data_IF_747505749782
#
_entry.id   IF_747505749782
#
_cell.length_a   1.000
_cell.length_b   1.000
_cell.length_c   1.000
_cell.angle_alpha   90.00
_cell.angle_beta   90.00
_cell.angle_gamma   90.00
#
_symmetry.space_group_name_H-M   'P 1'
#
loop_
_entity.id
_entity.type
_entity.pdbx_description
1 polymer ?
#
# COMPACT_ATOMS: atom_id res chain seq x y z
N UNK A 1 31.21 -34.04 -37.91
CA UNK A 1 30.10 -33.35 -37.10
C UNK A 1 28.82 -33.62 -36.51
N UNK A 2 28.82 -34.33 -35.57
CA UNK A 2 27.78 -35.03 -35.07
C UNK A 2 27.92 -35.09 -33.27
N UNK A 3 28.57 -33.96 -32.75
CA UNK A 3 28.81 -33.96 -31.18
C UNK A 3 27.53 -33.03 -30.34
N UNK A 4 27.20 -32.16 -30.91
CA UNK A 4 26.82 -30.77 -31.24
C UNK A 4 25.10 -30.92 -30.53
N UNK A 5 24.29 -32.24 -30.69
CA UNK A 5 23.06 -32.26 -30.48
C UNK A 5 22.65 -33.25 -29.66
N UNK A 6 23.44 -33.74 -29.12
CA UNK A 6 23.69 -34.77 -27.65
C UNK A 6 23.34 -34.22 -26.46
N UNK A 7 24.71 -33.04 -26.56
CA UNK A 7 25.18 -31.86 -25.42
C UNK A 7 23.69 -30.90 -25.44
N UNK A 8 23.29 -30.67 -26.53
CA UNK A 8 22.19 -29.40 -26.57
C UNK A 8 21.01 -29.71 -25.85
N UNK A 9 20.57 -31.29 -26.10
CA UNK A 9 19.68 -32.19 -25.42
C UNK A 9 19.73 -32.07 -24.14
N UNK A 10 20.84 -32.58 -23.97
CA UNK A 10 21.11 -33.20 -22.46
C UNK A 10 21.35 -31.88 -21.59
N UNK A 11 21.53 -30.17 -22.25
CA UNK A 11 21.47 -29.17 -21.38
C UNK A 11 20.00 -28.58 -21.35
N UNK A 12 19.19 -29.00 -22.18
CA UNK A 12 17.57 -28.54 -22.71
C UNK A 12 16.85 -29.46 -21.65
N UNK A 13 17.20 -30.23 -21.10
CA UNK A 13 16.56 -31.71 -20.09
C UNK A 13 17.28 -31.29 -18.49
N UNK A 14 18.68 -30.64 -18.66
CA UNK A 14 19.15 -29.75 -17.03
C UNK A 14 18.30 -28.63 -16.82
N UNK A 15 18.26 -27.53 -17.95
CA UNK A 15 17.56 -26.83 -17.99
C UNK A 15 16.35 -27.04 -17.44
N UNK A 16 15.56 -27.56 -18.15
CA UNK A 16 13.75 -28.03 -17.66
C UNK A 16 13.79 -28.50 -16.15
N UNK A 17 14.90 -29.33 -15.68
CA UNK A 17 14.91 -30.31 -14.37
C UNK A 17 15.10 -29.08 -13.70
N UNK A 18 15.88 -28.01 -13.64
CA UNK A 18 16.19 -27.32 -12.51
C UNK A 18 14.97 -25.90 -12.90
N UNK A 19 14.61 -25.75 -13.94
CA UNK A 19 13.03 -25.00 -13.93
C UNK A 19 12.00 -25.64 -12.57
N UNK A 20 11.59 -27.16 -13.03
CA UNK A 20 11.22 -27.68 -12.09
C UNK A 20 11.68 -27.60 -10.81
N UNK A 21 12.53 -27.41 -10.54
CA UNK A 21 12.97 -27.74 -8.99
C UNK A 21 13.05 -26.39 -8.52
N UNK A 22 13.02 -25.48 -8.85
CA UNK A 22 13.07 -23.99 -9.12
C UNK A 22 11.51 -23.80 -8.48
N UNK A 23 10.66 -24.11 -8.93
CA UNK A 23 9.54 -24.17 -9.24
C UNK A 23 8.70 -25.03 -8.44
N UNK A 24 9.18 -26.09 -7.77
CA UNK A 24 8.74 -26.56 -6.49
C UNK A 24 9.00 -26.02 -5.00
N UNK A 25 10.63 -25.42 -5.21
CA UNK A 25 10.90 -24.46 -4.14
C UNK A 25 10.19 -23.43 -3.89
N UNK A 26 10.06 -23.02 -4.92
CA UNK A 26 8.62 -21.42 -4.81
C UNK A 26 7.69 -22.08 -4.57
N UNK A 27 6.61 -23.24 -4.82
CA UNK A 27 5.70 -23.73 -4.36
C UNK A 27 5.68 -24.06 -2.79
N UNK A 28 6.84 -24.77 -2.51
CA UNK A 28 7.18 -25.00 -1.24
C UNK A 28 7.18 -24.09 -0.25
N UNK A 29 8.10 -23.12 -1.04
CA UNK A 29 8.00 -21.68 0.09
C UNK A 29 6.86 -21.16 0.25
N UNK A 30 6.04 -20.62 -0.58
CA UNK A 30 4.42 -20.43 -0.86
C UNK A 30 3.93 -20.93 0.35
N UNK A 31 3.67 -22.35 0.18
CA UNK A 31 2.64 -23.23 1.33
C UNK A 31 3.29 -23.19 2.45
N UNK A 32 4.94 -23.04 2.83
CA UNK A 32 5.32 -22.34 3.90
C UNK A 32 4.91 -21.37 4.47
N UNK A 33 4.69 -19.82 3.75
CA UNK A 33 4.14 -18.72 4.27
C UNK A 33 3.05 -19.36 4.62
N UNK A 34 2.21 -19.56 3.67
CA UNK A 34 0.62 -19.64 4.00
C UNK A 34 0.51 -20.71 4.88
N UNK A 35 1.04 -21.82 4.98
CA UNK A 35 1.14 -22.24 6.48
C UNK A 35 1.47 -21.89 7.66
N UNK A 36 2.47 -20.92 7.83
CA UNK A 36 3.16 -19.78 8.59
C UNK A 36 2.03 -19.45 9.07
N UNK A 37 1.08 -18.76 8.31
CA UNK A 37 0.00 -17.76 8.66
C UNK A 37 -1.37 -18.59 9.05
N UNK A 38 -1.57 -19.70 8.52
CA UNK A 38 -2.42 -20.17 8.85
C UNK A 38 -2.31 -20.63 10.32
N UNK A 39 -1.13 -21.08 10.90
CA UNK A 39 -0.86 -21.87 12.28
C UNK A 39 -0.71 -20.26 13.20
N UNK A 40 -0.46 -19.14 12.66
CA UNK A 40 -1.05 -17.98 13.12
C UNK A 40 -1.96 -17.87 13.69
N UNK A 41 -3.35 -17.90 12.55
CA UNK A 41 -4.35 -18.22 13.02
C UNK A 41 -5.17 -18.89 13.99
N UNK A 42 -4.48 -20.24 13.59
CA UNK A 42 -4.84 -21.73 14.42
C UNK A 42 -4.26 -21.33 15.85
N UNK A 43 -2.94 -20.49 16.28
CA UNK A 43 -2.41 -20.15 17.60
C UNK A 43 -3.17 -19.20 17.97
N UNK A 44 -3.61 -18.21 17.27
CA UNK A 44 -4.98 -17.06 17.86
C UNK A 44 -6.01 -17.97 18.21
N UNK A 45 -6.90 -18.77 17.93
CA UNK A 45 -7.89 -19.95 17.94
C UNK A 45 -7.41 -20.86 19.53
N UNK A 46 -6.46 -21.15 19.24
CA UNK A 46 -6.24 -21.90 20.60
C UNK A 46 -5.54 -20.97 21.74
N UNK A 47 -4.94 -20.05 21.76
CA UNK A 47 -4.68 -18.42 22.58
C UNK A 47 -6.01 -18.73 23.61
N UNK A 48 -7.41 -18.02 22.41
CA UNK A 48 -8.97 -17.84 22.75
C UNK A 48 -9.27 -19.07 23.64
N UNK A 49 -9.10 -19.94 23.32
CA UNK A 49 -9.35 -21.20 23.81
C UNK A 49 -8.61 -21.37 24.99
N UNK A 50 -7.47 -21.56 25.26
CA UNK A 50 -6.68 -21.41 26.74
C UNK A 50 -7.14 -20.68 27.28
N UNK A 51 -7.65 -19.70 27.07
CA UNK A 51 -8.24 -18.21 27.80
C UNK A 51 -9.71 -18.95 28.30
N UNK A 52 -10.43 -19.28 27.55
CA UNK A 52 -11.70 -19.55 27.75
C UNK A 52 -11.56 -21.09 28.89
N UNK A 53 -10.53 -21.80 28.81
CA UNK A 53 -10.45 -23.34 30.02
C UNK A 53 -10.16 -22.36 30.79
N UNK A 54 -9.27 -21.82 31.19
CA UNK A 54 -8.63 -20.89 32.46
C UNK A 54 -10.01 -20.18 32.65
N UNK A 55 -10.59 -19.28 32.47
CA UNK A 55 -11.57 -19.17 32.82
C UNK A 55 -12.80 -19.72 33.45
N UNK A 56 -13.32 -20.72 32.75
CA UNK A 56 -13.80 -22.25 33.09
C UNK A 56 -13.13 -22.80 34.10
N UNK A 57 -12.16 -23.38 33.88
CA UNK A 57 -11.13 -23.76 35.38
C UNK A 57 -11.18 -22.52 37.03
N UNK A 58 -10.96 -21.57 36.55
CA UNK A 58 -11.09 -20.72 37.56
C UNK A 58 -12.86 -20.63 37.93
N UNK A 59 -13.40 -20.59 37.33
CA UNK A 59 -14.88 -20.91 37.97
C UNK A 59 -15.71 -21.83 38.62
N UNK A 60 -14.90 -22.97 37.78
CA UNK A 60 -15.26 -24.07 38.87
C UNK A 60 -14.31 -24.08 39.92
N UNK A 61 -13.25 -23.76 39.88
CA UNK A 61 -12.25 -23.60 41.72
C UNK A 61 -13.54 -22.86 42.48
N UNK A 62 -13.68 -21.19 41.81
CA UNK A 62 -14.51 -20.68 42.93
C UNK A 62 -15.54 -21.69 43.30
N UNK A 63 -16.55 -22.40 42.35
CA UNK A 63 -17.26 -23.04 42.70
C UNK A 63 -17.05 -24.14 43.29
N UNK A 64 -16.19 -24.47 43.79
CA UNK A 64 -15.85 -26.17 44.37
C UNK A 64 -15.10 -26.02 45.86
N UNK A 65 -14.30 -24.38 46.29
CA UNK A 65 -13.77 -24.25 47.58
C UNK A 65 -14.72 -23.41 48.52
N UNK A 66 -15.85 -23.23 47.93
CA UNK A 66 -16.98 -22.79 48.65
C UNK A 66 -16.55 -21.23 49.10
N UNK A 67 -15.18 -21.09 48.75
CA UNK A 67 -14.10 -18.96 48.91
C UNK A 67 -15.43 -18.42 48.35
N UNK A 68 -16.28 -18.04 48.65
CA UNK A 68 -16.59 -16.50 48.58
C UNK A 68 -15.51 -15.71 48.67
N UNK A 69 -15.03 -15.14 47.37
CA UNK A 69 -13.87 -14.25 47.35
C UNK A 69 -15.26 -12.80 47.98
N UNK A 70 -14.55 -12.73 49.48
CA UNK A 70 -15.01 -11.11 49.27
C UNK A 70 -14.56 -10.72 47.93
N UNK A 71 -14.98 -10.47 46.92
CA UNK A 71 -14.87 -9.57 46.01
C UNK A 71 -14.58 -8.24 46.84
N UNK A 72 -13.35 -7.92 47.04
CA UNK A 72 -13.03 -6.90 46.84
C UNK A 72 -13.46 -6.50 45.22
N UNK A 73 -14.83 -5.71 45.42
CA UNK A 73 -15.29 -5.47 44.09
C UNK A 73 -14.44 -4.40 43.73
N UNK A 74 -13.56 -4.24 43.00
CA UNK A 74 -12.83 -2.93 42.39
C UNK A 74 -13.84 -2.16 41.96
N UNK A 75 -14.24 -1.73 42.60
CA UNK A 75 -15.26 -0.42 42.94
C UNK A 75 -14.40 0.54 41.63
N UNK A 76 -14.55 0.22 40.56
CA UNK A 76 -14.05 1.17 39.43
C UNK A 76 -14.10 2.78 39.26
N UNK A 77 -13.06 3.23 40.46
CA UNK A 77 -13.60 5.14 40.97
C UNK A 77 -13.90 5.59 39.96
N UNK A 78 -13.74 5.27 38.89
CA UNK A 78 -14.06 6.18 37.38
C UNK A 78 -14.65 5.12 36.58
N UNK A 79 -16.30 5.07 36.64
CA UNK A 79 -16.81 4.32 35.59
C UNK A 79 -16.67 5.15 33.60
N UNK A 80 -16.14 6.01 33.84
CA UNK A 80 -15.76 6.72 32.93
C UNK A 80 -15.37 8.14 33.00
N UNK A 81 -14.12 8.25 32.61
CA UNK A 81 -13.11 10.01 32.74
C UNK A 81 -14.06 10.67 32.04
N UNK A 82 -14.17 11.84 32.23
CA UNK A 82 -14.43 12.52 32.08
C UNK A 82 -13.51 13.43 30.97
N UNK A 83 -13.90 13.95 29.22
CA UNK A 83 -12.70 14.45 28.43
C UNK A 83 -13.65 15.58 27.85
N UNK A 84 -13.02 17.06 28.08
CA UNK A 84 -13.66 17.40 26.86
C UNK A 84 -13.58 17.37 25.71
N UNK A 85 -14.81 17.93 24.69
CA UNK A 85 -15.11 17.65 24.14
C UNK A 85 -15.00 19.14 22.92
N UNK A 86 -14.47 19.97 23.95
CA UNK A 86 -14.34 21.46 23.09
C UNK A 86 -13.20 21.89 21.99
N UNK A 87 -11.69 21.20 22.21
CA UNK A 87 -11.37 20.90 20.88
C UNK A 87 -11.94 20.76 19.80
N UNK A 88 -12.86 19.67 19.94
CA UNK A 88 -14.03 19.19 18.59
C UNK A 88 -14.90 19.95 18.36
N UNK A 89 -15.79 20.75 19.15
CA UNK A 89 -16.86 20.89 18.87
C UNK A 89 -16.28 22.63 18.57
N UNK A 90 -15.67 23.45 19.52
CA UNK A 90 -15.00 24.62 19.06
C UNK A 90 -14.15 25.33 18.30
N UNK A 91 -13.32 24.23 18.57
CA UNK A 91 -12.45 24.36 17.54
C UNK A 91 -12.19 23.98 15.92
N UNK A 92 -12.02 22.23 16.49
CA UNK A 92 -11.95 21.52 14.53
C UNK A 92 -13.09 21.68 13.86
N UNK A 93 -14.10 21.75 14.12
CA UNK A 93 -15.51 22.32 13.41
C UNK A 93 -15.41 23.63 12.59
N UNK A 94 -14.95 24.53 13.61
CA UNK A 94 -14.91 26.20 13.26
C UNK A 94 -13.50 26.47 12.22
N UNK A 95 -12.92 25.68 12.02
CA UNK A 95 -11.16 25.64 11.19
C UNK A 95 -11.79 26.37 9.77
N UNK A 96 -11.11 27.44 9.15
CA UNK A 96 -11.17 27.62 7.87
C UNK A 96 -10.33 26.04 6.81
N UNK A 97 -10.89 26.64 5.52
CA UNK A 97 -11.07 25.66 4.77
C UNK A 97 -9.59 25.49 4.66
N UNK A 98 -8.43 26.05 4.51
CA UNK A 98 -7.38 26.06 4.65
C UNK A 98 -6.26 25.32 6.04
N UNK A 99 -6.73 25.93 6.86
CA UNK A 99 -6.41 24.99 8.38
C UNK A 99 -6.75 23.86 7.88
N UNK A 100 -8.08 23.36 8.26
CA UNK A 100 -8.79 22.34 8.08
C UNK A 100 -8.42 21.39 6.77
N UNK A 101 -7.75 21.53 5.54
CA UNK A 101 -7.11 21.08 4.85
C UNK A 101 -5.61 20.60 5.21
N UNK A 102 -5.27 21.47 5.95
CA UNK A 102 -3.75 21.18 6.73
C UNK A 102 -3.69 20.43 7.64
N UNK A 103 -4.89 19.93 8.21
CA UNK A 103 -4.88 18.81 9.08
C UNK A 103 -5.29 17.35 8.53
N UNK A 104 -6.34 17.55 7.95
CA UNK A 104 -7.26 16.20 7.27
C UNK A 104 -6.68 16.28 6.42
N UNK A 105 -5.98 16.90 5.14
CA UNK A 105 -5.53 16.56 3.70
C UNK A 105 -6.56 16.43 2.40
N UNK A 106 -7.71 16.72 2.97
CA UNK A 106 -8.74 16.86 1.82
C UNK A 106 -9.53 17.97 2.53
N UNK A 107 -10.59 18.18 1.41
CA UNK A 107 -11.27 19.52 1.49
C UNK A 107 -12.58 19.11 2.30
N UNK A 108 -13.62 19.99 3.26
CA UNK A 108 -14.76 19.82 3.75
C UNK A 108 -15.70 18.96 3.30
N UNK A 109 -15.88 19.31 1.62
CA UNK A 109 -16.81 18.45 0.88
C UNK A 109 -16.58 17.21 0.56
N UNK A 110 -15.12 16.94 0.22
CA UNK A 110 -14.92 15.39 0.16
C UNK A 110 -14.84 14.83 1.68
N UNK A 111 -14.05 15.61 2.59
CA UNK A 111 -14.55 14.95 4.17
C UNK A 111 -16.52 14.66 3.92
N UNK A 112 -17.53 15.56 4.20
CA UNK A 112 -18.67 15.15 4.09
C UNK A 112 -19.45 14.23 3.23
N UNK A 113 -19.07 14.24 2.01
CA UNK A 113 -18.86 13.30 1.10
C UNK A 113 -18.77 11.90 1.74
N UNK A 114 -17.14 11.57 2.24
CA UNK A 114 -17.31 10.22 2.80
C UNK A 114 -17.77 9.99 4.08
N UNK A 115 -18.35 11.14 4.82
CA UNK A 115 -18.72 10.93 6.08
C UNK A 115 -20.70 10.46 5.87
N UNK A 116 -21.07 11.18 4.88
CA UNK A 116 -22.95 10.68 4.07
C UNK A 116 -22.39 9.11 3.81
N UNK A 117 -21.06 8.78 3.23
CA UNK A 117 -21.25 7.32 2.29
C UNK A 117 -21.27 6.34 3.59
N UNK A 118 -20.60 6.57 4.93
CA UNK A 118 -20.22 5.75 5.52
C UNK A 118 -20.70 5.66 6.66
N UNK A 119 -21.94 6.81 6.66
CA UNK A 119 -23.11 6.74 7.81
C UNK A 119 -23.87 5.51 8.21
N UNK A 120 -24.38 4.90 6.65
CA UNK A 120 -25.16 3.95 7.34
C UNK A 120 -24.59 2.53 8.02
N UNK A 121 -23.04 2.41 8.20
CA UNK A 121 -21.89 1.28 8.65
C UNK A 121 -21.80 2.31 10.16
N UNK A 122 -21.33 3.51 10.05
CA UNK A 122 -20.64 3.73 11.14
C UNK A 122 -21.33 4.41 12.62
N UNK A 123 -22.70 4.79 11.90
CA UNK A 123 -23.79 5.32 13.20
C UNK A 123 -24.11 4.24 13.84
N UNK A 124 -24.35 4.46 15.05
CA UNK A 124 -24.29 3.88 16.32
C UNK A 124 -25.35 4.51 17.51
N UNK A 125 -26.49 3.56 17.88
CA UNK A 125 -27.41 3.93 18.49
C UNK A 125 -27.07 4.88 19.69
N UNK A 126 -28.39 5.86 20.07
CA UNK A 126 -28.14 6.26 21.25
C UNK A 126 -28.57 5.28 22.11
N UNK A 127 -27.60 4.94 23.56
CA UNK A 127 -27.88 4.14 24.51
C UNK A 127 -28.37 5.14 25.59
N UNK A 128 -29.32 4.64 26.50
CA UNK A 128 -29.08 5.22 27.99
C UNK A 128 -28.30 5.85 28.53
N UNK A 129 -26.91 4.76 28.91
CA UNK A 129 -25.61 5.06 28.85
C UNK A 129 -24.70 6.49 28.83
N UNK A 130 -24.31 6.14 27.07
CA UNK A 130 -23.49 7.11 26.91
C UNK A 130 -24.46 7.17 25.31
N UNK A 131 -24.14 8.90 24.76
CA UNK A 131 -24.39 9.26 23.37
C UNK A 131 -23.14 8.49 22.63
N UNK A 132 -23.50 8.63 21.75
CA UNK A 132 -22.37 7.79 20.51
C UNK A 132 -21.71 8.57 20.30
N UNK A 133 -20.19 8.71 19.59
CA UNK A 133 -19.78 9.28 18.66
C UNK A 133 -19.98 9.69 17.98
N UNK A 134 -20.14 10.81 17.19
CA UNK A 134 -20.37 11.26 15.74
C UNK A 134 -20.08 10.68 14.32
N UNK A 135 -20.48 9.92 13.42
CA UNK A 135 -19.81 9.79 12.37
C UNK A 135 -18.57 10.78 11.99
N UNK A 136 -18.79 12.16 11.38
CA UNK A 136 -18.32 12.77 11.80
C UNK A 136 -17.17 12.82 12.03
N UNK A 137 -17.12 12.82 13.68
CA UNK A 137 -16.39 12.47 14.57
C UNK A 137 -15.27 11.09 14.48
N UNK A 138 -15.88 10.41 14.12
CA UNK A 138 -15.01 8.51 13.56
C UNK A 138 -14.07 9.18 12.95
N UNK A 139 -14.68 9.37 11.64
CA UNK A 139 -13.93 9.86 10.27
C UNK A 139 -12.96 10.57 10.00
N UNK A 140 -13.02 12.01 11.17
CA UNK A 140 -12.33 12.50 11.44
C UNK A 140 -11.11 12.11 12.13
N UNK A 141 -11.60 11.43 13.31
CA UNK A 141 -10.04 10.54 14.18
C UNK A 141 -9.30 9.74 13.17
N UNK A 142 -10.08 9.00 12.63
CA UNK A 142 -9.65 8.03 10.99
C UNK A 142 -8.59 8.90 10.36
N UNK A 143 -9.24 10.06 9.66
CA UNK A 143 -8.40 10.53 8.87
C UNK A 143 -7.39 11.63 9.65
N UNK A 144 -7.37 12.16 10.76
CA UNK A 144 -6.21 13.07 11.03
C UNK A 144 -5.00 12.24 11.31
N UNK A 145 -5.59 10.23 11.88
CA UNK A 145 -4.21 9.77 12.27
C UNK A 145 -3.70 9.45 10.63
N UNK A 146 -4.58 9.15 9.72
CA UNK A 146 -3.78 8.42 8.51
C UNK A 146 -3.20 9.78 7.70
N UNK A 147 -3.11 10.93 8.16
CA UNK A 147 -2.26 12.26 7.64
C UNK A 147 -1.36 12.76 8.51
N UNK A 148 -1.25 12.36 9.68
CA UNK A 148 -0.29 12.72 10.27
C UNK A 148 0.64 11.71 10.69
N UNK A 149 0.13 10.65 10.90
CA UNK A 149 0.69 9.22 11.96
C UNK A 149 0.90 9.53 13.44
N UNK A 150 0.36 10.54 13.87
CA UNK A 150 0.38 11.02 15.98
C UNK A 150 0.06 10.06 16.64
N UNK A 151 0.47 9.98 17.44
CA UNK A 151 0.37 8.75 18.39
C UNK A 151 -1.18 8.38 19.02
N UNK A 152 -1.68 7.35 19.18
CA UNK A 152 -3.47 7.53 19.62
C UNK A 152 -3.54 8.22 21.36
N UNK A 153 -2.38 8.36 21.93
CA UNK A 153 -2.36 9.42 22.83
C UNK A 153 -2.43 10.76 22.66
N UNK A 154 -1.89 10.83 21.76
CA UNK A 154 -2.04 12.87 21.17
C UNK A 154 -3.93 12.52 20.71
N UNK A 155 -4.14 11.91 20.03
CA UNK A 155 -4.88 11.53 19.19
C UNK A 155 -6.60 11.61 20.31
N UNK A 156 -6.11 10.62 21.02
CA UNK A 156 -7.31 10.85 21.94
C UNK A 156 -7.58 12.20 22.84
N UNK A 157 -6.52 12.68 23.84
CA UNK A 157 -6.54 14.24 24.17
C UNK A 157 -7.18 15.16 23.27
N UNK A 158 -6.96 14.87 21.74
CA UNK A 158 -7.26 16.24 20.79
C UNK A 158 -8.71 16.29 20.63
N UNK A 159 -9.34 14.55 20.62
CA UNK A 159 -10.95 14.47 20.21
C UNK A 159 -11.36 14.09 21.56
N UNK A 160 -11.01 14.34 22.37
CA UNK A 160 -11.85 13.94 24.00
C UNK A 160 -12.23 12.67 24.43
N UNK A 161 -11.66 11.54 23.13
CA UNK A 161 -11.86 10.05 23.13
C UNK A 161 -11.15 9.52 23.85
N UNK A 162 -11.34 8.10 24.75
CA UNK A 162 -10.38 7.22 24.89
C UNK A 162 -9.50 6.47 24.18
N UNK A 163 -7.74 6.35 24.71
CA UNK A 163 -7.16 5.47 23.77
C UNK A 163 -7.34 4.74 22.63
N UNK A 164 -7.78 3.65 23.54
CA UNK A 164 -8.36 2.47 22.89
C UNK A 164 -9.31 2.52 21.96
N UNK A 165 -10.38 3.66 22.53
CA UNK A 165 -11.47 4.17 21.58
C UNK A 165 -10.79 4.82 19.95
N UNK A 166 -10.18 5.84 20.55
CA UNK A 166 -9.42 6.25 19.27
C UNK A 166 -8.98 4.90 17.97
N UNK A 167 -8.05 4.18 18.88
CA UNK A 167 -7.40 3.14 17.55
C UNK A 167 -8.31 2.17 17.23
N UNK A 168 -9.72 2.20 17.85
CA UNK A 168 -10.68 1.25 17.04
C UNK A 168 -11.67 1.82 16.05
N UNK A 169 -11.40 3.09 16.59
CA UNK A 169 -12.91 3.87 15.38
C UNK A 169 -11.34 3.81 13.78
N UNK A 170 -9.83 4.22 14.28
CA UNK A 170 -9.37 4.57 13.05
C UNK A 170 -9.46 3.07 12.18
N UNK A 171 -9.47 2.31 12.85
CA UNK A 171 -9.47 0.47 11.93
C UNK A 171 -11.36 0.34 11.49
N UNK A 172 -12.15 0.43 12.61
CA UNK A 172 -12.92 0.51 12.05
C UNK A 172 -13.71 1.63 11.16
N UNK A 173 -13.34 3.06 11.07
CA UNK A 173 -13.59 3.61 9.72
C UNK A 173 -12.26 3.22 8.19
N UNK A 174 -11.25 2.68 8.47
CA UNK A 174 -10.14 2.11 7.65
C UNK A 174 -11.43 0.74 7.22
N UNK A 175 -11.41 0.09 8.11
CA UNK A 175 -12.67 -1.15 7.38
C UNK A 175 -13.54 -0.74 6.46
N UNK A 176 -14.59 0.32 7.36
CA UNK A 176 -15.47 0.96 6.24
C UNK A 176 -15.60 1.47 5.25
N UNK A 177 -14.82 2.21 4.78
CA UNK A 177 -13.57 2.95 3.63
C UNK A 177 -13.63 1.61 2.62
N UNK A 178 -12.94 0.23 2.87
CA UNK A 178 -13.19 -0.69 2.08
C UNK A 178 -14.38 -1.10 1.85
N UNK A 179 -15.00 -1.59 2.50
CA UNK A 179 -16.11 -1.96 2.70
C UNK A 179 -17.10 -1.57 1.37
N UNK A 180 -17.28 0.23 1.77
CA UNK A 180 -18.35 0.92 0.73
C UNK A 180 -17.38 1.29 -0.32
N UNK A 181 -16.33 1.59 -0.53
CA UNK A 181 -15.64 2.48 -1.61
C UNK A 181 -15.31 1.36 -2.04
N UNK A 182 -14.40 -0.07 -1.95
CA UNK A 182 -13.42 -0.64 -2.90
C UNK A 182 -14.13 -1.44 -4.80
N UNK A 183 -15.47 -1.41 -4.44
CA UNK A 183 -15.97 -1.23 -5.76
C UNK A 183 -16.44 -0.66 -6.73
N UNK A 184 -16.41 0.99 -6.24
CA UNK A 184 -16.71 2.27 -7.19
C UNK A 184 -15.14 2.50 -7.21
N UNK A 185 -14.01 2.95 -6.49
CA UNK A 185 -12.69 3.47 -6.08
C UNK A 185 -11.75 2.56 -6.38
N UNK A 186 -12.20 1.69 -5.97
CA UNK A 186 -10.74 0.35 -6.37
C UNK A 186 -10.97 -1.13 -7.11
N UNK A 187 -11.42 -0.82 -8.25
CA UNK A 187 -11.45 -2.07 -9.24
C UNK A 187 -10.16 -1.72 -10.24
N UNK A 188 -10.24 -2.94 -10.75
CA UNK A 188 -9.14 -3.00 -12.17
C UNK A 188 -10.37 -2.57 -13.21
N UNK A 189 -10.18 -2.11 -14.11
CA UNK A 189 -10.73 -1.22 -15.56
C UNK A 189 -11.23 -2.32 -16.30
N UNK A 190 -12.62 -2.23 -16.70
CA UNK A 190 -12.36 -3.26 -17.66
C UNK A 190 -13.74 -2.55 -18.67
N UNK A 191 -14.12 -2.87 -19.88
CA UNK A 191 -15.30 -2.33 -20.86
C UNK A 191 -14.35 -1.01 -21.38
N UNK A 192 -15.15 -0.02 -21.34
CA UNK A 192 -15.10 0.96 -21.87
C UNK A 192 -13.88 2.02 -20.73
N UNK A 193 -14.35 1.64 -19.54
CA UNK A 193 -13.00 2.24 -18.60
C UNK A 193 -11.72 1.99 -18.63
N UNK A 194 -11.50 0.61 -19.15
CA UNK A 194 -10.32 0.34 -19.57
C UNK A 194 -10.03 0.84 -20.88
N UNK A 195 -10.50 1.41 -22.28
CA UNK A 195 -9.92 1.99 -23.27
C UNK A 195 -9.84 3.24 -22.98
N UNK A 196 -10.83 3.74 -22.15
CA UNK A 196 -10.75 5.38 -21.96
C UNK A 196 -8.87 5.88 -21.13
N UNK A 197 -8.40 4.33 -20.16
CA UNK A 197 -7.12 4.27 -19.84
C UNK A 197 -6.18 4.15 -20.93
N UNK A 198 -6.58 3.25 -21.72
CA UNK A 198 -5.71 2.98 -23.37
C UNK A 198 -5.49 3.84 -23.99
N UNK A 199 -6.45 4.99 -24.15
CA UNK A 199 -6.77 6.05 -25.17
C UNK A 199 -6.11 7.23 -24.11
N UNK A 200 -6.08 7.69 -22.82
CA UNK A 200 -5.58 8.65 -21.88
C UNK A 200 -3.95 8.34 -22.24
N UNK A 201 -3.14 6.99 -21.69
CA UNK A 201 -1.62 6.94 -21.85
C UNK A 201 -1.27 7.24 -22.78
N UNK A 202 -2.07 6.91 -24.37
CA UNK A 202 -1.85 7.21 -25.73
C UNK A 202 -1.82 8.61 -26.01
N UNK A 203 -2.43 9.22 -25.51
CA UNK A 203 -2.99 10.85 -25.64
C UNK A 203 -1.70 11.42 -24.68
N UNK A 204 -1.57 11.38 -23.48
CA UNK A 204 -0.50 12.18 -22.86
C UNK A 204 1.02 11.39 -22.86
N UNK A 205 1.43 10.25 -23.05
CA UNK A 205 2.33 9.96 -22.97
C UNK A 205 3.05 9.39 -24.50
N UNK A 206 1.92 9.49 -25.65
CA UNK A 206 2.40 8.66 -26.47
C UNK A 206 2.62 7.07 -26.75
N UNK A 207 2.20 6.44 -25.50
CA UNK A 207 2.32 4.70 -25.01
C UNK A 207 1.18 3.79 -25.64
N UNK A 208 1.11 3.60 -26.87
CA UNK A 208 -0.49 2.97 -27.02
C UNK A 208 -0.01 1.36 -26.12
N UNK A 209 -1.49 1.34 -26.09
CA UNK A 209 -2.09 -0.40 -25.77
C UNK A 209 -1.82 -0.55 -23.75
N UNK A 210 -1.52 0.79 -23.24
CA UNK A 210 -1.36 0.82 -22.02
C UNK A 210 -2.32 1.33 -21.12
N UNK A 211 -2.42 -0.33 -20.08
CA UNK A 211 -3.74 -0.15 -19.08
C UNK A 211 -3.17 0.63 -17.89
N UNK A 212 -1.94 1.20 -17.82
CA UNK A 212 -1.43 1.06 -16.32
C UNK A 212 -0.19 0.75 -16.18
N UNK A 213 0.67 1.51 -15.19
CA UNK A 213 1.46 1.44 -14.61
C UNK A 213 1.90 0.54 -13.28
N UNK A 214 2.57 -0.59 -13.12
CA UNK A 214 3.06 -1.07 -11.98
C UNK A 214 4.59 -0.93 -11.12
N UNK A 215 4.43 -0.61 -9.90
CA UNK A 215 5.41 -0.63 -8.80
C UNK A 215 5.42 -0.82 -7.80
N UNK A 216 6.16 -1.66 -6.78
CA UNK A 216 6.39 -1.45 -5.57
C UNK A 216 6.21 -0.52 -4.69
N UNK A 217 6.06 -0.05 -3.51
CA UNK A 217 6.23 0.76 -2.13
C UNK A 217 6.47 0.26 -1.40
N UNK A 218 7.12 0.73 -0.74
CA UNK A 218 7.88 0.45 0.80
C UNK A 218 6.77 1.19 1.86
N UNK A 219 6.08 0.67 2.77
CA UNK A 219 5.32 1.12 4.19
C UNK A 219 6.40 1.11 4.86
N UNK A 220 6.58 1.91 5.84
CA UNK A 220 7.72 1.73 6.93
C UNK A 220 7.07 1.32 7.93
N UNK A 221 7.14 0.11 8.75
CA UNK A 221 7.00 -0.41 9.89
C UNK A 221 7.33 -0.41 11.27
N UNK A 222 7.46 -0.40 12.41
CA UNK A 222 7.41 -1.44 13.41
C UNK A 222 8.23 -2.43 13.53
N UNK A 223 9.03 -2.56 13.95
CA UNK A 223 9.79 -4.43 13.62
C UNK A 223 9.05 -5.15 14.13
N UNK A 224 8.46 -6.33 13.83
CA UNK A 224 7.59 -7.21 14.16
C UNK A 224 8.41 -7.69 15.16
N UNK A 225 7.29 -8.54 15.90
CA UNK A 225 8.28 -9.44 17.46
C UNK A 225 8.17 -11.25 16.54
N UNK A 226 7.43 -11.00 15.51
CA UNK A 226 8.02 -12.28 14.71
C UNK A 226 8.22 -12.28 13.36
N UNK A 227 9.36 -12.76 13.24
CA UNK A 227 10.40 -12.65 12.36
C UNK A 227 10.94 -11.34 11.82
N UNK A 228 11.28 -10.60 12.66
CA UNK A 228 11.73 -8.75 12.07
C UNK A 228 12.96 -8.97 11.12
N UNK A 229 13.49 -9.70 10.51
CA UNK A 229 14.66 -10.44 9.32
C UNK A 229 13.60 -10.29 8.09
N UNK A 230 12.48 -10.54 8.24
CA UNK A 230 11.78 -10.91 6.84
C UNK A 230 11.71 -9.55 6.04
N UNK A 231 11.07 -8.67 7.16
CA UNK A 231 10.80 -7.36 7.03
C UNK A 231 11.74 -5.86 6.59
N UNK A 232 12.95 -6.39 7.38
CA UNK A 232 13.73 -5.87 7.07
C UNK A 232 14.31 -5.33 5.24
N UNK A 233 14.20 -4.34 5.06
CA UNK A 233 14.06 -4.12 3.97
C UNK A 233 16.10 -3.60 3.08
N UNK A 234 16.11 -3.65 1.76
CA UNK A 234 17.28 -3.38 1.11
C UNK A 234 17.80 -1.56 1.40
N UNK A 235 16.66 -1.20 1.94
CA UNK A 235 16.96 0.54 2.44
C UNK A 235 17.15 0.62 4.13
N UNK A 236 17.49 -0.39 4.74
CA UNK A 236 17.76 -0.47 6.36
C UNK A 236 16.73 -0.04 6.74
N UNK A 237 15.50 -0.48 6.73
CA UNK A 237 14.30 -0.34 7.90
C UNK A 237 13.45 -1.17 7.27
N UNK A 238 12.68 -1.69 8.87
CA UNK A 238 11.70 -2.01 8.75
C UNK A 238 10.41 -2.10 7.68
N UNK A 239 9.65 -2.71 6.72
CA UNK A 239 8.22 -2.12 6.35
C UNK A 239 7.93 -3.48 5.64
N UNK A 240 5.94 -3.07 5.32
CA UNK A 240 5.65 -4.18 3.72
C UNK A 240 5.65 -3.88 2.82
N UNK A 241 5.37 -4.40 1.99
CA UNK A 241 5.54 -3.81 0.57
C UNK A 241 3.76 -3.50 0.23
N UNK A 242 3.94 -2.41 -0.23
CA UNK A 242 2.78 -2.36 -1.38
C UNK A 242 2.76 -2.60 -3.02
N UNK A 243 2.39 -3.62 -3.76
CA UNK A 243 2.27 -3.36 -5.11
C UNK A 243 1.17 -2.79 -5.55
N UNK A 244 1.37 -1.95 -6.63
CA UNK A 244 0.01 -1.10 -6.98
C UNK A 244 -0.15 -1.34 -8.67
N UNK A 245 -1.61 -1.08 -9.25
CA UNK A 245 -1.18 -0.78 -10.45
C UNK A 245 -1.99 1.02 -10.85
N UNK A 246 -1.95 1.87 -11.43
CA UNK A 246 -2.20 3.33 -11.50
C UNK A 246 -1.92 3.51 -12.93
N UNK A 247 -3.55 4.42 -12.72
CA UNK A 247 -3.54 4.89 -14.09
C UNK A 247 -3.23 6.34 -14.72
N UNK A 248 -3.97 6.29 -15.79
CA UNK A 248 -2.88 8.02 -16.49
C UNK A 248 -3.30 9.11 -15.89
N UNK A 249 -4.70 9.02 -14.52
CA UNK A 249 -5.29 9.65 -13.86
C UNK A 249 -4.44 9.65 -12.68
N UNK A 250 -3.55 8.98 -12.12
CA UNK A 250 -2.64 9.08 -11.21
C UNK A 250 -3.69 8.33 -9.72
N UNK A 251 -4.95 7.27 -10.47
CA UNK A 251 -5.29 6.58 -9.60
C UNK A 251 -5.02 5.02 -9.56
N UNK A 252 -5.16 4.42 -8.41
CA UNK A 252 -4.93 3.19 -8.23
C UNK A 252 -5.87 2.27 -8.82
N UNK A 253 -5.80 1.63 -9.35
CA UNK A 253 -6.94 0.10 -9.85
C UNK A 253 -6.34 -0.89 -9.30
N UNK A 254 -5.45 -1.18 -9.26
CA UNK A 254 -5.04 -2.48 -8.17
C UNK A 254 -4.27 -2.56 -7.15
N UNK A 255 -4.42 -2.66 -5.60
CA UNK A 255 -3.51 -2.91 -4.91
C UNK A 255 -3.00 -4.41 -4.46
N UNK A 256 -1.94 -4.82 -4.07
CA UNK A 256 -1.57 -6.11 -3.41
C UNK A 256 -0.81 -5.54 -1.95
N UNK A 257 -1.15 -5.66 -1.03
CA UNK A 257 -0.60 -5.43 0.36
C UNK A 257 -0.46 -5.99 1.01
N UNK A 258 0.98 -6.40 1.92
CA UNK A 258 0.97 -7.05 3.15
C UNK A 258 2.64 -8.04 2.96
N UNK A 259 2.95 -7.60 2.49
CA UNK A 259 4.28 -8.59 1.81
C UNK A 259 5.34 -7.96 2.69
N UNK A 260 5.89 -9.16 2.92
CA UNK A 260 7.74 -8.69 4.48
C UNK A 260 8.41 -7.63 3.13
N UNK A 261 8.89 -6.50 3.81
CA UNK A 261 10.05 -5.39 3.48
C UNK A 261 11.51 -5.98 2.38
N UNK A 262 11.30 -7.52 2.66
CA UNK A 262 12.91 -8.10 2.28
C UNK A 262 12.73 -8.72 0.42
N UNK A 263 11.04 -9.12 0.65
CA UNK A 263 10.88 -9.70 -0.75
C UNK A 263 10.85 -8.90 -1.97
N UNK A 264 11.14 -9.33 -2.69
CA UNK A 264 11.76 -8.85 -4.41
C UNK A 264 10.22 -8.64 -4.75
N UNK A 265 9.95 -7.57 -6.22
CA UNK A 265 8.66 -7.53 -6.77
C UNK A 265 8.32 -8.36 -7.94
N UNK A 266 9.20 -9.06 -8.49
CA UNK A 266 8.97 -10.21 -9.56
C UNK A 266 8.47 -10.95 -8.43
N UNK A 267 8.64 -11.55 -7.32
CA UNK A 267 8.04 -12.63 -6.17
C UNK A 267 6.62 -11.92 -5.18
N UNK A 268 6.59 -11.14 -5.77
CA UNK A 268 5.14 -10.18 -4.97
C UNK A 268 4.00 -10.26 -6.52
N UNK A 269 4.91 -10.15 -7.24
CA UNK A 269 3.96 -10.34 -8.70
C UNK A 269 3.29 -11.59 -8.93
N UNK A 270 4.41 -12.60 -8.50
CA UNK A 270 3.70 -13.49 -9.11
C UNK A 270 2.69 -14.76 -7.98
N UNK A 271 3.01 -13.89 -6.94
CA UNK A 271 1.67 -14.33 -6.13
C UNK A 271 0.38 -13.12 -5.95
N UNK A 272 0.11 -12.31 -6.88
CA UNK A 272 -0.75 -11.17 -7.15
C UNK A 272 -1.72 -12.13 -7.98
N UNK A 273 -3.16 -11.49 -7.94
CA UNK A 273 -4.38 -11.59 -9.07
C UNK A 273 -4.20 -11.10 -9.75
N UNK A 274 -3.61 -10.20 -10.63
CA UNK A 274 -2.98 -9.73 -11.49
C UNK A 274 -2.12 -10.45 -12.56
N UNK A 275 -1.42 -11.21 -11.63
CA UNK A 275 -0.35 -12.37 -12.71
C UNK A 275 -1.05 -13.33 -12.86
N UNK A 276 -1.89 -13.76 -11.57
CA UNK A 276 -2.95 -15.07 -12.16
C UNK A 276 -3.87 -14.79 -13.70
N UNK A 277 -4.48 -13.64 -13.34
CA UNK A 277 -5.50 -13.65 -14.54
C UNK A 277 -4.68 -12.99 -16.18
N UNK A 278 -3.13 -12.94 -15.46
CA UNK A 278 -2.18 -12.18 -16.84
C UNK A 278 -1.92 -14.31 -17.42
N UNK A 279 -1.86 -14.65 -16.69
CA UNK A 279 -1.23 -15.92 -16.96
C UNK A 279 -2.24 -17.02 -17.76
N UNK A 280 -3.50 -16.46 -17.22
CA UNK A 280 -4.52 -16.94 -18.08
C UNK A 280 -5.09 -16.74 -19.15
N UNK A 281 -4.86 -15.32 -19.17
CA UNK A 281 -5.05 -14.32 -20.50
C UNK A 281 -6.71 -13.79 -20.41
N UNK A 282 -6.92 -13.25 -18.58
CA UNK A 282 -8.25 -13.09 -18.42
C UNK A 282 -7.73 -11.63 -17.82
N UNK A 283 -6.81 -11.25 -17.83
CA UNK A 283 -6.68 -9.61 -16.84
C UNK A 283 -7.37 -7.99 -18.15
N UNK A 284 -6.95 -8.63 -19.67
CA UNK A 284 -7.65 -7.82 -20.47
C UNK A 284 -7.87 -8.53 -21.55
N UNK A 285 -8.83 -7.88 -22.35
CA UNK A 285 -9.79 -8.73 -23.35
C UNK A 285 -8.92 -8.59 -24.73
N UNK A 286 -9.44 -9.21 -25.58
CA UNK A 286 -8.56 -9.60 -26.43
C UNK A 286 -9.12 -8.61 -27.62
N UNK A 287 -8.52 -7.32 -27.82
CA UNK A 287 -7.90 -6.04 -27.96
C UNK A 287 -7.09 -5.71 -28.81
N UNK A 288 -6.50 -6.35 -29.75
CA UNK A 288 -5.01 -6.20 -29.82
C UNK A 288 -5.21 -4.80 -31.25
N UNK A 289 -4.17 -4.25 -31.13
CA UNK A 289 -3.87 -3.80 -32.12
C UNK A 289 -2.41 -3.83 -33.06
N UNK A 290 -3.02 -3.99 -34.56
CA UNK A 290 -1.72 -3.94 -35.69
C UNK A 290 -0.63 -3.16 -35.35
N UNK A 291 0.41 -2.79 -35.06
CA UNK A 291 1.92 -2.15 -35.50
C UNK A 291 3.18 -2.69 -36.21
N UNK A 292 3.17 -2.29 -37.37
CA UNK A 292 3.80 -2.21 -38.20
C UNK A 292 3.44 -4.34 -38.41
N UNK A 293 2.90 -4.10 -38.74
CA UNK A 293 2.29 -6.19 -38.64
C UNK A 293 2.68 -6.85 -37.78
N UNK A 294 2.94 -6.80 -36.62
CA UNK A 294 2.21 -7.30 -34.84
C UNK A 294 1.18 -6.71 -34.25
N UNK A 295 0.36 -8.20 -33.76
CA UNK A 295 -0.91 -7.67 -33.00
C UNK A 295 -0.55 -7.56 -31.37
N UNK A 296 -0.20 -6.22 -31.02
CA UNK A 296 0.18 -5.36 -29.64
C UNK A 296 -1.41 -5.57 -28.85
N UNK A 297 -1.25 -6.68 -27.87
CA UNK A 297 -2.24 -6.71 -27.11
C UNK A 297 -2.09 -5.32 -26.01
N UNK A 298 -3.38 -5.36 -24.96
CA UNK A 298 -3.31 -4.12 -24.17
C UNK A 298 -2.20 -4.83 -23.05
N UNK A 299 -1.26 -3.87 -22.22
CA UNK A 299 0.03 -4.17 -20.99
C UNK A 299 -0.20 -3.32 -20.16
N UNK A 300 0.28 -3.46 -19.06
CA UNK A 300 1.10 -2.80 -18.11
C UNK A 300 2.33 -2.53 -18.43
N UNK A 301 2.46 -1.24 -17.69
CA UNK A 301 4.12 -1.21 -17.79
C UNK A 301 4.91 -1.10 -16.30
N UNK A 302 6.08 -2.21 -16.44
CA UNK A 302 6.58 -2.75 -15.24
C UNK A 302 8.25 -2.01 -15.41
N UNK A 303 8.64 -2.03 -14.00
CA UNK A 303 9.93 -1.66 -14.02
C UNK A 303 11.24 -2.82 -14.66
N UNK A 304 12.23 -2.34 -14.01
CA UNK A 304 13.42 -3.65 -14.53
C UNK A 304 13.10 -4.98 -13.43
N UNK A 305 12.77 -4.62 -12.27
CA UNK A 305 12.57 -5.82 -11.94
C UNK A 305 11.61 -6.90 -11.88
N UNK A 306 10.72 -6.05 -12.35
CA UNK A 306 9.29 -6.98 -13.19
C UNK A 306 9.96 -8.25 -14.37
N UNK A 307 9.04 -9.14 -14.74
CA UNK A 307 9.40 -9.89 -15.92
C UNK A 307 8.75 -9.33 -17.23
N UNK A 308 9.51 -9.50 -18.05
CA UNK A 308 8.72 -9.44 -19.38
C UNK A 308 8.04 -10.22 -20.24
N UNK A 309 6.56 -9.88 -19.90
CA UNK A 309 5.39 -11.06 -20.90
C UNK A 309 4.57 -10.24 -21.64
N UNK A 310 3.57 -10.58 -22.27
CA UNK A 310 2.79 -10.11 -23.34
C UNK A 310 1.93 -9.18 -22.59
N UNK A 311 1.52 -9.08 -21.60
CA UNK A 311 0.60 -8.08 -20.72
C UNK A 311 0.89 -7.40 -20.11
N UNK A 312 2.83 -7.74 -19.43
CA UNK A 312 3.47 -6.75 -19.12
C UNK A 312 4.74 -6.54 -19.47
N UNK A 313 5.40 -5.06 -20.03
CA UNK A 313 6.47 -4.19 -20.58
C UNK A 313 7.18 -4.00 -19.83
N UNK A 314 8.40 -4.31 -19.98
CA UNK A 314 9.30 -3.00 -19.44
C UNK A 314 10.65 -2.73 -19.94
N UNK A 315 11.38 -2.03 -19.33
CA UNK A 315 12.67 -1.78 -20.68
C UNK A 315 13.86 -2.39 -20.53
N UNK A 316 14.59 -2.26 -21.60
CA UNK A 316 15.92 -2.66 -21.99
C UNK A 316 17.27 -2.58 -21.13
N UNK A 317 17.61 -4.01 -20.35
CA UNK A 317 18.54 -3.84 -19.49
C UNK A 317 19.44 -3.53 -20.04
N UNK A 318 20.14 -1.86 -19.32
CA UNK A 318 20.90 -0.80 -19.64
C UNK A 318 23.00 -1.86 -19.57
N UNK A 319 23.45 -2.54 -19.82
CA UNK A 319 24.71 -3.15 -19.86
C UNK A 319 25.88 -2.18 -20.50
N UNK A 320 25.33 -0.75 -21.09
CA UNK A 320 26.78 -0.05 -21.33
C UNK A 320 26.24 -0.23 -22.85
N UNK A 321 25.46 -0.74 -23.37
CA UNK A 321 25.24 -1.25 -25.20
C UNK A 321 24.04 -0.97 -25.47
N UNK A 322 23.39 -0.15 -24.70
CA UNK A 322 21.88 0.10 -25.52
C UNK A 322 22.14 1.18 -26.91
N UNK A 323 21.89 0.47 -28.20
CA UNK A 323 21.44 1.34 -29.25
C UNK A 323 20.33 2.40 -28.91
N UNK A 324 20.45 3.27 -29.78
CA UNK A 324 19.86 4.40 -30.29
C UNK A 324 18.17 4.42 -29.93
N UNK A 325 17.78 3.54 -30.36
CA UNK A 325 16.49 2.78 -30.32
C UNK A 325 15.91 1.96 -29.66
N UNK A 326 16.73 1.46 -28.49
CA UNK A 326 16.41 1.12 -27.56
C UNK A 326 16.27 2.02 -26.04
N UNK A 327 16.83 2.91 -26.27
CA UNK A 327 17.18 4.17 -25.62
C UNK A 327 15.95 5.04 -25.45
N UNK A 328 15.51 5.11 -26.59
CA UNK A 328 14.16 5.99 -27.00
C UNK A 328 13.31 5.23 -26.66
N UNK A 329 13.01 3.87 -26.53
CA UNK A 329 11.77 3.32 -25.95
C UNK A 329 11.95 2.75 -24.73
N UNK A 330 13.01 3.24 -23.64
CA UNK A 330 13.53 2.78 -22.41
C UNK A 330 12.91 4.52 -22.13
N UNK A 331 13.37 5.35 -22.31
CA UNK A 331 12.76 6.90 -22.43
C UNK A 331 11.26 6.87 -22.48
N UNK A 332 11.05 6.69 -23.43
CA UNK A 332 9.18 6.46 -23.74
C UNK A 332 8.48 5.85 -22.52
N UNK A 333 9.06 4.98 -21.99
CA UNK A 333 8.98 3.83 -21.40
C UNK A 333 8.59 4.57 -20.06
N UNK A 334 9.73 4.72 -19.81
CA UNK A 334 10.34 5.55 -18.36
C UNK A 334 9.15 7.24 -17.89
N UNK A 335 8.90 7.69 -19.12
CA UNK A 335 7.82 8.98 -19.10
C UNK A 335 6.74 8.28 -18.71
N UNK A 336 6.19 7.48 -19.54
CA UNK A 336 4.56 6.74 -19.24
C UNK A 336 4.54 5.96 -17.91
N UNK A 337 5.64 5.31 -17.34
CA UNK A 337 5.51 4.79 -16.29
C UNK A 337 5.61 5.95 -14.98
N UNK A 338 6.05 7.23 -15.26
CA UNK A 338 6.17 8.08 -13.82
C UNK A 338 5.13 8.52 -13.29
N UNK A 339 3.69 8.02 -14.07
CA UNK A 339 2.90 8.15 -12.93
C UNK A 339 2.36 7.25 -11.85
N UNK A 340 2.80 6.22 -12.17
CA UNK A 340 3.11 5.39 -10.58
C UNK A 340 4.18 5.70 -9.21
N UNK A 341 5.17 6.54 -9.72
CA UNK A 341 5.63 6.90 -8.81
C UNK A 341 4.85 8.37 -8.02
N UNK A 342 4.56 9.25 -9.16
CA UNK A 342 3.79 10.12 -8.73
C UNK A 342 2.69 9.98 -8.00
N UNK A 343 1.85 8.90 -8.20
CA UNK A 343 1.07 8.73 -7.49
C UNK A 343 1.12 8.14 -6.02
N UNK A 344 2.47 7.45 -6.01
CA UNK A 344 2.81 6.96 -4.62
C UNK A 344 3.38 7.87 -4.12
N UNK A 345 4.23 8.97 -4.50
CA UNK A 345 4.89 10.29 -3.93
C UNK A 345 3.13 11.29 -3.48
N UNK A 346 2.32 11.05 -4.42
CA UNK A 346 0.71 11.99 -3.70
C UNK A 346 0.23 11.07 -2.49
N UNK A 347 0.13 9.56 -2.63
CA UNK A 347 -0.36 8.89 -1.74
C UNK A 347 0.17 9.08 -0.60
N UNK A 348 1.57 9.36 -0.20
CA UNK A 348 2.23 9.09 0.93
C UNK A 348 2.70 10.55 1.09
N UNK A 349 2.62 11.61 0.50
CA UNK A 349 2.39 12.78 0.75
C UNK A 349 1.05 13.44 1.70
N UNK A 350 0.06 13.11 0.92
CA UNK A 350 -1.45 13.35 1.69
C UNK A 350 -1.37 12.12 3.16
N UNK A 351 -1.06 10.74 3.39
CA UNK A 351 -1.21 10.26 4.32
C UNK A 351 0.12 9.79 5.07
N UNK A 352 0.59 10.85 5.92
CA UNK A 352 1.79 10.43 6.80
C UNK A 352 1.91 9.15 6.89
N UNK A 353 0.84 8.55 7.46
CA UNK A 353 0.73 7.37 8.28
C UNK A 353 1.42 6.22 7.32
N UNK A 354 1.63 6.31 5.66
CA UNK A 354 2.44 5.66 5.08
C UNK A 354 3.95 5.90 4.70
N UNK A 355 4.34 7.32 5.35
CA UNK A 355 5.59 7.67 5.22
C UNK A 355 6.38 7.57 6.07
N UNK A 356 5.31 7.76 8.01
CA UNK A 356 6.22 7.88 8.79
C UNK A 356 6.09 6.02 9.32
N UNK A 357 7.05 5.81 10.46
CA UNK A 357 6.87 4.38 11.01
C UNK A 357 5.70 4.11 11.68
N UNK A 358 4.81 3.44 11.29
CA UNK A 358 3.56 2.96 11.62
C UNK A 358 3.69 1.87 12.84
N UNK A 359 3.42 2.16 14.28
CA UNK A 359 3.00 1.70 15.10
C UNK A 359 1.81 0.63 15.42
N UNK A 360 1.01 0.80 14.67
CA UNK A 360 -0.39 -0.13 14.61
C UNK A 360 0.28 -1.66 14.68
N UNK A 361 -0.52 -2.57 15.01
CA UNK A 361 -0.38 -3.98 14.91
C UNK A 361 0.07 -3.93 12.98
N UNK A 362 0.87 -5.08 12.75
CA UNK A 362 1.39 -5.55 11.39
C UNK A 362 0.00 -5.65 10.59
N UNK A 363 -0.92 -6.69 11.47
CA UNK A 363 -2.36 -7.39 10.38
C UNK A 363 -3.36 -6.40 10.56
N UNK A 364 -3.30 -5.32 11.12
CA UNK A 364 -4.32 -3.80 10.97
C UNK A 364 -3.45 -3.32 9.65
N UNK A 365 -2.02 -2.88 9.29
CA UNK A 365 -1.65 -1.67 8.40
C UNK A 365 -1.97 -2.59 6.98
N UNK A 366 -2.27 -3.38 6.35
CA UNK A 366 -2.94 -3.54 5.09
C UNK A 366 -4.45 -2.76 4.71
N UNK A 367 -4.90 -3.14 5.66
CA UNK A 367 -6.45 -2.74 6.06
C UNK A 367 -6.21 -1.00 5.81
N UNK A 368 -5.54 -0.46 6.48
CA UNK A 368 -5.53 1.20 6.63
C UNK A 368 -4.64 1.61 5.36
N UNK A 369 -3.28 0.85 4.87
CA UNK A 369 -3.19 1.48 3.34
C UNK A 369 -3.84 1.08 2.62
N UNK A 370 -4.80 0.16 2.49
CA UNK A 370 -5.91 0.14 1.49
C UNK A 370 -6.69 1.25 1.32
N UNK A 371 -7.28 1.40 2.96
CA UNK A 371 -8.03 2.56 3.32
C UNK A 371 -7.19 3.95 2.15
N UNK A 372 -6.14 4.39 2.61
CA UNK A 372 -5.16 5.34 2.13
C UNK A 372 -5.60 5.42 0.62
N UNK A 373 -5.40 4.19 0.37
CA UNK A 373 -5.34 4.48 -1.68
C UNK A 373 -6.83 4.64 -2.12
N UNK A 374 -7.67 4.24 -1.69
CA UNK A 374 -9.36 4.48 -2.00
C UNK A 374 -9.54 5.79 -1.36
N UNK A 375 -9.17 6.50 -0.12
CA UNK A 375 -9.30 7.92 -0.16
C UNK A 375 -8.36 8.37 -1.03
N UNK A 376 -7.05 8.46 -1.32
CA UNK A 376 -6.65 9.04 -2.47
C UNK A 376 -7.09 8.95 -3.99
N UNK A 377 -8.46 7.98 -4.22
CA UNK A 377 -8.53 7.97 -5.48
C UNK A 377 -9.75 8.89 -5.13
N UNK A 378 -10.52 9.06 -3.91
CA UNK A 378 -11.69 9.62 -4.23
C UNK A 378 -10.88 11.02 -4.30
N UNK A 379 -10.48 11.56 -3.59
CA UNK A 379 -9.91 13.18 -3.70
C UNK A 379 -9.29 13.41 -5.44
N UNK A 380 -9.13 12.07 -6.26
CA UNK A 380 -8.60 12.49 -7.45
C UNK A 380 -9.58 12.64 -8.28
N UNK A 381 -10.77 11.84 -8.04
CA UNK A 381 -12.13 11.48 -8.45
C UNK A 381 -12.74 13.02 -8.64
N UNK A 382 -12.82 13.73 -7.17
CA UNK A 382 -13.45 14.75 -6.55
C UNK A 382 -12.66 15.97 -6.99
N UNK A 383 -11.44 16.05 -7.13
CA UNK A 383 -10.73 17.20 -7.61
C UNK A 383 -10.26 17.64 -6.75
N UNK A 384 -10.32 16.88 -5.29
CA UNK A 384 -9.36 17.63 -4.46
C UNK A 384 -7.61 17.49 -4.02
N UNK A 385 -7.11 19.18 -4.84
CA UNK A 385 -5.61 19.04 -5.30
C UNK A 385 -4.97 18.63 -4.13
N UNK A 386 -3.53 17.73 -4.52
CA UNK A 386 -2.36 17.84 -3.76
C UNK A 386 -2.10 18.86 -3.15
N UNK A 387 -1.63 19.27 -1.57
CA UNK A 387 -0.97 19.93 -2.27
C UNK A 387 0.91 20.57 -2.17
N UNK A 388 1.74 21.34 -3.27
CA UNK A 388 2.31 21.16 -3.69
C UNK A 388 3.39 21.15 -2.22
N UNK A 389 3.51 22.03 -1.41
CA UNK A 389 4.54 21.17 -0.02
C UNK A 389 4.38 20.04 0.29
N UNK A 390 3.08 19.53 0.27
CA UNK A 390 3.12 18.16 1.12
C UNK A 390 4.22 17.63 0.07
N UNK A 391 4.37 17.59 -1.60
CA UNK A 391 5.01 16.86 -2.03
C UNK A 391 6.62 16.95 -2.05
N UNK A 392 7.04 18.37 -2.09
CA UNK A 392 8.59 18.87 -1.64
C UNK A 392 8.55 18.20 -0.25
N UNK A 393 7.78 18.42 1.06
CA UNK A 393 8.03 17.75 2.34
C UNK A 393 8.23 16.28 2.30
N UNK A 394 7.67 15.43 1.16
CA UNK A 394 7.84 13.95 0.56
C UNK A 394 9.20 14.18 0.34
N UNK A 395 9.50 14.58 -0.35
CA UNK A 395 10.86 14.61 -1.60
C UNK A 395 11.67 14.81 -0.71
N UNK A 396 11.48 16.03 0.60
CA UNK A 396 12.99 16.08 1.58
C UNK A 396 12.94 15.22 2.15
N UNK A 397 12.29 13.80 2.79
CA UNK A 397 12.21 12.81 3.54
C UNK A 397 12.99 11.69 2.63
N UNK A 398 12.56 11.67 1.42
CA UNK A 398 13.02 11.03 0.22
C UNK A 398 14.80 10.68 0.35
N UNK A 399 15.26 12.35 0.06
CA UNK A 399 16.65 13.05 0.34
C UNK A 399 17.15 12.22 1.63
N UNK A 400 16.50 12.74 2.63
CA UNK A 400 17.69 12.22 3.82
C UNK A 400 17.41 10.77 3.99
N UNK A 401 16.89 9.81 3.43
CA UNK A 401 16.55 8.42 3.52
C UNK A 401 18.24 8.11 2.37
N UNK A 402 18.24 8.79 1.35
CA UNK A 402 19.05 7.98 0.64
C UNK A 402 20.94 9.19 0.68
N UNK A 403 20.95 9.39 2.23
CA UNK A 403 22.33 9.49 2.75
C UNK A 403 22.91 8.63 2.67
N UNK A 404 23.55 8.03 1.71
CA UNK A 404 24.69 7.02 1.57
C UNK A 404 25.54 6.80 2.72
N UNK A 405 26.06 5.79 2.60
CA UNK A 405 27.69 5.13 3.50
C UNK A 405 28.68 5.79 2.26
N UNK A 406 29.22 6.56 2.76
CA UNK A 406 30.20 7.31 1.70
C UNK A 406 31.83 6.49 1.73
N UNK A 407 31.18 5.64 0.25
CA UNK A 407 32.93 5.14 -0.09
C UNK A 407 32.48 6.07 -1.45
N UNK A 408 33.57 6.71 -1.83
CA UNK A 408 33.70 7.52 -3.04
C UNK A 408 35.19 7.13 -3.65
N UNK A 409 34.67 6.79 -5.35
CA UNK A 409 36.41 6.36 -6.07
C UNK A 409 36.70 7.59 -6.63
N UNK A 410 37.76 7.82 -6.86
CA UNK A 410 38.16 9.36 -7.13
C UNK A 410 38.33 9.83 -8.93
N UNK A 411 37.24 8.98 -9.81
CA UNK A 411 37.41 9.12 -10.94
C UNK A 411 35.96 9.95 -11.73
N UNK A 412 34.88 9.86 -10.92
CA UNK A 412 33.58 10.49 -11.49
C UNK A 412 33.40 11.60 -11.58
N UNK A 413 33.67 12.24 -10.80
CA UNK A 413 33.57 13.74 -10.30
C UNK A 413 34.50 14.80 -11.52
N UNK A 414 35.34 14.35 -12.20
CA UNK A 414 35.97 14.89 -13.50
C UNK A 414 34.85 14.98 -14.84
N UNK A 415 34.44 13.66 -15.48
CA UNK A 415 33.56 13.26 -16.18
C UNK A 415 31.96 14.25 -16.30
N UNK A 416 31.50 14.19 -14.82
CA UNK A 416 30.33 14.71 -14.63
C UNK A 416 30.43 16.35 -14.94
N UNK A 417 31.93 16.74 -14.45
CA UNK A 417 32.04 18.17 -14.64
C UNK A 417 32.04 18.65 -15.94
N UNK A 418 32.83 17.70 -16.73
CA UNK A 418 32.88 18.24 -18.23
C UNK A 418 31.76 17.58 -19.13
N UNK A 419 30.61 17.31 -18.46
CA UNK A 419 29.40 16.90 -19.31
C UNK A 419 28.86 17.88 -18.66
N UNK A 420 28.43 18.25 -17.64
CA UNK A 420 27.68 19.51 -17.26
C UNK A 420 27.67 20.64 -17.86
N UNK A 421 29.26 20.81 -18.20
CA UNK A 421 29.54 22.34 -19.47
C UNK A 421 29.27 22.13 -20.93
N UNK A 422 29.53 21.16 -20.97
CA UNK A 422 28.49 20.38 -22.53
C UNK A 422 27.51 20.87 -22.53
N UNK A 423 26.61 20.70 -21.96
CA UNK A 423 24.82 20.71 -21.62
C UNK A 423 24.66 22.30 -21.94
N UNK A 424 26.14 22.85 -20.89
CA UNK A 424 25.36 24.06 -20.93
C UNK A 424 25.39 25.19 -22.38
N UNK A 425 26.89 25.09 -23.08
CA UNK A 425 26.99 25.26 -24.35
C UNK A 425 25.78 25.26 -25.53
N UNK A 426 24.43 24.91 -25.07
CA UNK A 426 23.20 24.95 -25.87
C UNK A 426 23.13 23.90 -27.02
N UNK A 427 24.24 22.36 -26.75
CA UNK A 427 23.57 21.29 -27.67
C UNK A 427 23.15 20.31 -27.07
#
# INVERSE_FOLDING_TARGET
MEVNIAVLASLLVLLSQLRVLLHRRQLTNALLIRRRYLLRAARRRNRFNIGLVRLYLHLLTVAATGIGFDREVLHRSVWVIQRTNAVWDEMILTLTNERWRHHFRINKDTFQFVCDSLRPILQRNRTRFRRPITVEKRVAIALWRMATNVEFRTLSTLFGVGRSTACKITHEVASALRTVFEQEYLQFPEGDALMDIVHGFETRWGFPQVAGAIDGSHIPILAPVDFPNDYYNRKGHHSIVLQAVVDYRYRFTDVFIGWPGSVHDARILSNSDIFMRGQEGTLFPERNRNINGVEVPIMLLGDAAYPLLPWLMKGFSDAGQLTREQQEFNYRLSRARMVVECAFGRLKARWRCLLKRNDSDISKIPTLVFACCILHNICEEMGDPINPVWLEEHEAVGRVAFAANNNRHPGGEAIRRTLVQYFADGH
#
